data_IF_070501352506
#
_entry.id   IF_070501352506
#
_cell.length_a   1.000
_cell.length_b   1.000
_cell.length_c   1.000
_cell.angle_alpha   90.00
_cell.angle_beta   90.00
_cell.angle_gamma   90.00
#
_symmetry.space_group_name_H-M   'P 1'
#
loop_
_entity.id
_entity.type
_entity.pdbx_description
1 polymer ?
#
# COMPACT_ATOMS: atom_id res chain seq x y z
N UNK A 1 4.74 -17.33 -20.25
CA UNK A 1 4.64 -17.54 -18.92
C UNK A 1 5.74 -16.28 -17.93
N UNK A 2 5.59 -15.58 -17.91
CA UNK A 2 6.45 -14.38 -16.92
C UNK A 2 4.95 -13.70 -16.29
N UNK A 3 4.25 -12.83 -17.00
CA UNK A 3 2.90 -12.35 -16.69
C UNK A 3 2.04 -13.03 -15.44
N UNK A 4 1.54 -14.08 -15.47
CA UNK A 4 1.44 -14.92 -14.45
C UNK A 4 2.61 -15.04 -13.26
N UNK A 5 3.24 -15.61 -13.54
CA UNK A 5 4.38 -15.85 -11.97
C UNK A 5 4.80 -14.39 -10.87
N UNK A 6 4.22 -13.40 -12.25
CA UNK A 6 4.48 -11.47 -11.33
C UNK A 6 3.03 -11.68 -10.69
N UNK A 7 2.12 -11.78 -11.28
CA UNK A 7 0.77 -11.85 -10.24
C UNK A 7 1.02 -12.80 -9.22
N UNK A 8 1.31 -14.13 -9.14
CA UNK A 8 1.11 -14.90 -8.64
C UNK A 8 2.18 -14.70 -6.95
N UNK A 9 3.56 -14.34 -7.37
CA UNK A 9 4.53 -13.28 -6.36
C UNK A 9 3.97 -12.08 -5.85
N UNK A 10 3.59 -11.04 -6.38
CA UNK A 10 2.84 -10.24 -5.89
C UNK A 10 1.44 -10.59 -4.93
N UNK A 11 1.13 -11.77 -5.66
CA UNK A 11 -0.21 -12.49 -4.44
C UNK A 11 0.22 -12.83 -3.11
N UNK A 12 1.67 -13.91 -3.32
CA UNK A 12 1.80 -14.54 -2.39
C UNK A 12 2.69 -12.83 -1.13
N UNK A 13 3.39 -12.28 -1.55
CA UNK A 13 3.58 -10.82 -0.81
C UNK A 13 2.40 -10.42 -0.17
N UNK A 14 1.88 -10.04 -1.15
CA UNK A 14 0.31 -9.61 -0.15
C UNK A 14 -0.07 -10.10 0.31
N UNK A 15 -0.44 -11.62 0.62
CA UNK A 15 -0.85 -12.34 1.55
C UNK A 15 0.50 -12.75 2.58
N UNK A 16 1.67 -12.73 2.83
CA UNK A 16 2.43 -12.21 3.68
C UNK A 16 2.40 -11.05 4.85
N UNK A 17 2.74 -10.13 3.76
CA UNK A 17 2.34 -9.00 4.26
C UNK A 17 0.97 -8.34 4.66
N UNK A 18 0.23 -8.73 4.75
CA UNK A 18 -1.46 -8.84 5.58
C UNK A 18 -1.39 -9.74 6.70
N UNK A 19 -1.02 -10.90 6.76
CA UNK A 19 -0.86 -12.04 7.73
C UNK A 19 0.07 -11.41 8.78
N UNK A 20 0.74 -10.46 8.50
CA UNK A 20 2.23 -10.15 8.97
C UNK A 20 1.20 -8.28 10.06
N UNK A 21 0.81 -7.82 9.03
CA UNK A 21 -0.03 -6.60 9.50
C UNK A 21 -0.82 -7.07 10.47
N UNK A 22 -1.65 -7.90 10.48
CA UNK A 22 -2.86 -8.32 11.30
C UNK A 22 -2.58 -8.89 12.34
N UNK A 23 -1.86 -9.71 12.67
CA UNK A 23 -0.64 -10.13 13.63
C UNK A 23 -0.17 -8.85 14.77
N UNK A 24 0.69 -7.80 14.09
CA UNK A 24 1.10 -6.93 14.52
C UNK A 24 -0.38 -5.82 15.29
N UNK A 25 -1.84 -6.06 14.66
CA UNK A 25 -3.06 -5.50 14.97
C UNK A 25 -3.48 -6.07 16.28
N UNK A 26 -3.36 -7.16 16.60
CA UNK A 26 -4.16 -8.53 17.50
C UNK A 26 -3.17 -9.17 18.41
N UNK A 27 -2.02 -9.23 18.19
CA UNK A 27 -1.03 -10.07 18.79
C UNK A 27 0.03 -9.29 19.61
N UNK A 28 -0.18 -8.33 20.61
CA UNK A 28 1.30 -7.95 21.16
C UNK A 28 3.03 -8.21 20.94
N UNK A 29 2.09 -9.55 21.08
CA UNK A 29 3.78 -10.63 21.42
C UNK A 29 4.57 -10.48 20.40
N UNK A 30 4.09 -10.22 19.24
CA UNK A 30 4.82 -10.01 18.09
C UNK A 30 5.66 -8.79 17.60
N UNK A 31 5.04 -7.53 18.48
CA UNK A 31 4.95 -6.18 18.23
C UNK A 31 6.52 -5.98 18.58
N UNK A 32 7.31 -4.72 17.87
CA UNK A 32 8.55 -4.77 18.46
C UNK A 32 8.25 -3.28 19.93
N UNK A 33 9.69 -2.82 19.75
CA UNK A 33 9.50 -1.59 20.87
C UNK A 33 8.48 -0.34 20.09
N UNK A 34 9.27 -0.04 18.87
CA UNK A 34 8.69 1.22 18.37
C UNK A 34 6.75 0.86 17.67
N UNK A 35 6.58 -0.61 17.47
CA UNK A 35 5.05 -0.58 17.18
C UNK A 35 4.41 -0.46 18.28
N UNK A 36 4.95 -1.16 19.60
CA UNK A 36 4.24 -1.24 20.78
C UNK A 36 4.23 0.08 20.90
N UNK A 37 5.03 1.27 21.30
CA UNK A 37 5.27 2.79 21.07
C UNK A 37 3.88 3.52 20.41
N UNK A 38 4.28 3.22 19.12
CA UNK A 38 2.92 3.73 18.41
C UNK A 38 1.85 3.33 18.42
N UNK A 39 1.59 2.15 19.01
CA UNK A 39 -0.33 1.80 19.57
C UNK A 39 -0.70 2.44 20.45
N UNK A 40 0.47 2.89 21.79
CA UNK A 40 -0.12 3.05 22.85
C UNK A 40 -0.58 4.74 22.45
N UNK A 41 0.48 5.60 21.74
CA UNK A 41 0.23 6.54 21.48
C UNK A 41 -0.54 6.88 20.54
N UNK A 42 -1.20 6.24 19.49
CA UNK A 42 -2.64 6.15 18.91
C UNK A 42 -2.82 5.11 18.38
N UNK A 43 -3.92 4.79 19.70
CA UNK A 43 -4.49 2.96 19.44
C UNK A 43 -5.43 2.89 18.17
N UNK A 44 -6.70 3.61 17.98
CA UNK A 44 -7.45 3.55 17.07
C UNK A 44 -6.67 3.85 15.52
N UNK A 45 -5.49 4.52 15.51
CA UNK A 45 -5.11 4.71 13.88
C UNK A 45 -4.60 3.53 13.74
N UNK A 46 -3.45 3.27 14.63
CA UNK A 46 -2.69 2.03 14.58
C UNK A 46 -3.87 0.79 13.93
N UNK A 47 -4.44 -0.07 14.47
CA UNK A 47 -5.62 -0.88 14.10
C UNK A 47 -6.39 -0.27 13.43
N UNK A 48 -6.56 0.46 13.13
CA UNK A 48 -7.61 0.96 11.63
C UNK A 48 -6.55 0.44 10.69
N UNK A 49 -5.54 1.50 10.34
CA UNK A 49 -4.43 1.19 9.48
C UNK A 49 -3.97 0.11 9.34
N UNK A 50 -3.62 -1.22 10.65
CA UNK A 50 -3.18 -2.40 10.25
C UNK A 50 -4.26 -3.55 9.45
N UNK A 51 -5.19 -2.96 9.91
CA UNK A 51 -6.87 -3.75 9.71
C UNK A 51 -6.79 -3.16 8.08
N UNK A 52 -6.79 -1.68 7.50
CA UNK A 52 -7.21 -1.17 6.43
C UNK A 52 -6.18 -1.48 5.46
N UNK A 53 -4.98 -1.89 5.55
CA UNK A 53 -3.71 -2.23 5.11
C UNK A 53 -3.85 -3.39 4.50
N UNK A 54 -3.74 -4.06 5.94
CA UNK A 54 -4.32 -5.51 5.25
C UNK A 54 -4.88 -5.98 4.67
N UNK A 55 -6.28 -5.46 4.60
CA UNK A 55 -7.49 -5.83 3.97
C UNK A 55 -7.27 -5.32 2.48
N UNK A 56 -6.49 -3.94 1.90
CA UNK A 56 -6.94 -3.27 0.91
C UNK A 56 -5.20 -4.15 0.09
N UNK A 57 -4.42 -4.85 0.90
CA UNK A 57 -3.20 -5.23 -0.06
C UNK A 57 -3.63 -7.06 -0.53
N UNK A 58 -4.93 -7.46 -0.14
CA UNK A 58 -5.15 -8.44 -0.89
C UNK A 58 -6.67 -8.37 -1.83
N UNK A 59 -7.42 -7.38 -1.49
CA UNK A 59 -8.52 -7.10 -2.16
C UNK A 59 -7.77 -6.53 -3.65
N UNK A 60 -6.55 -5.55 -3.36
CA UNK A 60 -6.30 -4.98 -4.80
C UNK A 60 -5.42 -5.95 -5.54
N UNK A 61 -4.14 -6.83 -4.70
CA UNK A 61 -3.68 -8.09 -5.54
C UNK A 61 -4.47 -8.77 -6.71
N UNK A 62 -5.83 -8.93 -6.11
CA UNK A 62 -6.76 -9.95 -6.98
C UNK A 62 -7.28 -8.99 -7.84
N UNK A 63 -7.23 -7.80 -8.25
CA UNK A 63 -8.18 -7.08 -9.55
C UNK A 63 -7.09 -6.58 -10.39
N UNK A 64 -5.40 -7.55 -10.39
CA UNK A 64 -4.75 -7.53 -11.78
C UNK A 64 -4.91 -8.57 -11.81
N UNK A 65 -5.64 -9.53 -11.87
CA UNK A 65 -5.58 -10.75 -11.85
C UNK A 65 -6.77 -10.36 -13.31
N UNK A 66 -6.77 -10.35 -14.64
CA UNK A 66 -7.73 -10.23 -15.74
C UNK A 66 -8.78 -11.44 -15.87
N UNK A 67 -8.26 -12.62 -15.86
CA UNK A 67 -9.44 -14.15 -15.36
C UNK A 67 -10.14 -13.58 -14.54
N UNK A 68 -9.84 -13.54 -13.55
CA UNK A 68 -11.06 -13.18 -12.30
C UNK A 68 -12.12 -11.64 -12.40
N UNK A 69 -11.38 -10.74 -13.22
CA UNK A 69 -11.91 -9.73 -13.16
C UNK A 69 -13.54 -9.85 -14.13
N UNK A 70 -12.86 -11.02 -15.07
CA UNK A 70 -13.86 -10.69 -16.89
C UNK A 70 -14.77 -11.53 -16.17
N UNK A 71 -14.41 -12.69 -15.50
CA UNK A 71 -15.22 -14.03 -14.85
C UNK A 71 -16.35 -13.97 -13.83
N UNK A 72 -15.39 -13.04 -12.89
CA UNK A 72 -16.51 -12.67 -12.12
C UNK A 72 -16.94 -10.94 -11.93
N UNK A 73 -16.98 -10.22 -12.63
CA UNK A 73 -17.12 -8.91 -12.40
C UNK A 73 -17.75 -8.42 -11.38
N UNK A 74 -18.79 -9.31 -10.62
CA UNK A 74 -20.19 -8.48 -9.18
C UNK A 74 -18.58 -8.59 -7.83
N UNK A 75 -17.80 -9.85 -8.37
CA UNK A 75 -17.28 -9.79 -7.33
C UNK A 75 -15.85 -8.71 -7.26
N UNK A 76 -15.35 -8.69 -8.68
CA UNK A 76 -14.44 -7.38 -8.85
C UNK A 76 -14.86 -6.09 -8.07
N UNK A 77 -16.24 -5.75 -8.22
CA UNK A 77 -16.91 -4.79 -7.97
C UNK A 77 -17.03 -3.94 -6.37
N UNK A 78 -17.32 -5.56 -5.77
CA UNK A 78 -17.60 -5.75 -4.41
C UNK A 78 -16.19 -5.56 -3.58
N UNK A 79 -14.85 -6.31 -4.02
CA UNK A 79 -13.40 -6.12 -4.03
C UNK A 79 -13.61 -4.58 -4.04
N UNK A 80 -13.76 -3.75 -5.02
CA UNK A 80 -13.24 -2.80 -5.48
C UNK A 80 -13.82 -1.70 -4.71
N UNK A 81 -15.23 -1.85 -4.07
CA UNK A 81 -15.84 -1.04 -2.88
C UNK A 81 -15.20 -1.18 -1.56
N UNK A 82 -14.56 -2.30 -0.89
CA UNK A 82 -13.80 -2.74 -0.02
C UNK A 82 -12.73 -1.95 0.20
N UNK A 83 -11.90 -1.89 -1.17
CA UNK A 83 -10.57 -1.63 -1.08
C UNK A 83 -10.71 -0.15 -1.02
N UNK A 84 -11.43 0.47 -1.63
CA UNK A 84 -11.70 1.91 -1.55
C UNK A 84 -12.26 2.09 -0.13
N UNK A 85 -12.90 1.25 0.55
CA UNK A 85 -13.02 1.65 2.06
C UNK A 85 -12.23 1.25 2.85
N UNK A 86 -11.88 0.38 2.49
CA UNK A 86 -9.99 0.29 3.37
C UNK A 86 -8.99 1.10 3.39
N UNK A 87 -8.74 2.19 1.73
CA UNK A 87 -7.53 3.00 1.59
C UNK A 87 -7.77 4.84 2.49
N UNK A 88 -9.66 4.64 2.32
CA UNK A 88 -10.00 5.60 2.56
C UNK A 88 -9.95 5.43 4.43
N UNK A 89 -10.02 4.37 5.03
CA UNK A 89 -9.98 4.43 6.19
C UNK A 89 -8.53 4.36 7.01
N UNK A 90 -7.68 3.22 6.39
CA UNK A 90 -6.41 3.18 6.66
C UNK A 90 -5.34 3.61 6.57
N UNK A 91 -5.69 4.67 5.52
CA UNK A 91 -4.88 5.70 5.13
C UNK A 91 -5.19 7.30 5.85
N UNK A 92 -6.35 7.29 6.19
CA UNK A 92 -6.28 8.25 7.06
C UNK A 92 -5.89 8.12 8.45
N UNK A 93 -5.62 6.84 8.93
CA UNK A 93 -4.96 6.34 9.88
C UNK A 93 -3.83 6.13 9.84
N UNK A 94 -3.07 5.66 8.32
CA UNK A 94 -1.92 5.93 8.22
C UNK A 94 -0.87 7.66 8.50
N UNK A 95 -2.21 8.44 7.58
CA UNK A 95 -1.80 10.33 7.89
C UNK A 95 -1.18 10.59 9.18
N UNK A 96 -2.39 10.00 10.19
CA UNK A 96 -2.21 9.95 11.51
C UNK A 96 -1.06 9.33 12.15
N UNK A 97 -0.80 8.43 11.62
CA UNK A 97 0.13 7.64 12.37
C UNK A 97 1.88 7.99 12.26
N UNK A 98 1.36 9.01 10.81
CA UNK A 98 3.16 9.52 10.27
C UNK A 98 3.80 10.46 11.36
N UNK A 99 2.72 11.06 11.87
CA UNK A 99 3.61 12.23 12.58
C UNK A 99 3.93 11.66 14.20
N UNK A 100 3.90 10.06 14.32
CA UNK A 100 4.44 9.04 15.47
C UNK A 100 5.54 8.71 15.20
N UNK A 101 6.20 8.75 13.78
CA UNK A 101 7.30 8.27 13.10
C UNK A 101 8.48 8.59 13.44
N UNK A 102 9.61 7.32 14.01
CA UNK A 102 10.76 7.71 14.31
C UNK A 102 11.72 8.55 12.87
N UNK A 103 12.92 9.26 13.48
CA UNK A 103 14.00 9.53 12.45
C UNK A 103 13.13 10.96 11.81
N UNK A 104 12.28 11.33 12.79
CA UNK A 104 11.99 13.10 12.53
C UNK A 104 11.26 13.65 11.18
N UNK A 105 11.37 14.62 10.65
CA UNK A 105 10.32 15.51 9.55
C UNK A 105 10.84 14.79 8.28
N UNK A 106 11.96 14.40 8.23
CA UNK A 106 12.02 13.24 7.13
C UNK A 106 11.48 12.16 6.82
N UNK A 107 11.35 11.54 7.78
CA UNK A 107 10.28 9.82 8.15
C UNK A 107 8.79 10.83 8.19
N UNK A 108 8.70 11.56 8.90
CA UNK A 108 6.88 12.05 8.35
C UNK A 108 6.68 12.76 7.49
N UNK A 109 7.32 13.44 6.58
CA UNK A 109 6.75 13.94 5.37
C UNK A 109 6.79 13.03 4.42
N UNK A 110 7.70 11.47 4.57
CA UNK A 110 7.68 10.16 3.47
C UNK A 110 6.57 10.07 3.34
N UNK A 111 5.92 9.36 5.18
CA UNK A 111 4.48 8.88 5.49
C UNK A 111 3.83 9.72 4.89
N UNK A 112 3.94 11.05 5.23
CA UNK A 112 2.31 11.42 5.28
C UNK A 112 2.02 12.32 3.52
N UNK A 113 3.36 12.14 2.90
CA UNK A 113 3.44 12.92 1.04
C UNK A 113 2.50 11.21 0.89
N UNK A 114 3.12 10.20 1.21
CA UNK A 114 2.46 8.93 1.07
C UNK A 114 0.98 8.58 1.23
N UNK A 115 0.73 9.01 1.93
CA UNK A 115 -0.89 8.54 2.53
C UNK A 115 -1.80 9.68 1.76
N UNK A 116 -1.34 11.15 1.62
CA UNK A 116 -2.03 12.03 0.84
C UNK A 116 -2.16 11.50 -0.47
N UNK A 117 -0.92 10.73 -0.97
CA UNK A 117 -1.18 10.63 -2.32
C UNK A 117 -1.25 8.93 -2.86
N UNK A 118 -1.55 8.53 -1.53
CA UNK A 118 -2.77 7.06 -1.44
C UNK A 118 -4.43 7.53 -1.44
N UNK A 119 -4.63 8.55 -0.93
CA UNK A 119 -6.18 8.76 -0.47
C UNK A 119 -6.23 9.24 -1.93
N UNK A 120 -5.72 10.34 -2.65
CA UNK A 120 -5.97 11.56 -3.97
C UNK A 120 -6.21 10.09 -4.85
N UNK A 121 -5.52 9.39 -5.47
CA UNK A 121 -4.91 8.62 -6.02
C UNK A 121 -6.54 7.33 -6.15
N UNK A 122 -6.72 6.75 -5.15
CA UNK A 122 -7.72 6.08 -4.86
C UNK A 122 -9.13 6.82 -4.61
N UNK A 123 -9.37 8.15 -4.41
CA UNK A 123 -10.48 8.67 -4.61
C UNK A 123 -10.94 9.34 -6.38
N UNK A 124 -9.44 9.59 -6.73
CA UNK A 124 -9.54 10.12 -8.96
C UNK A 124 -9.91 8.80 -8.73
N UNK A 125 -9.58 7.52 -8.79
CA UNK A 125 -9.56 6.53 -9.20
C UNK A 125 -11.31 5.97 -9.19
N UNK A 126 -11.71 6.41 -7.95
CA UNK A 126 -13.31 6.07 -7.51
C UNK A 126 -13.94 7.01 -8.58
N UNK A 127 -13.88 8.41 -8.43
CA UNK A 127 -14.29 9.05 -9.26
C UNK A 127 -14.39 8.86 -10.88
N UNK A 128 -13.27 8.50 -11.56
CA UNK A 128 -13.64 8.10 -12.35
C UNK A 128 -14.29 6.81 -13.41
N UNK A 129 -14.59 6.22 -12.21
CA UNK A 129 -15.14 4.90 -12.82
C UNK A 129 -16.93 5.23 -12.50
N UNK A 130 -16.99 6.18 -11.82
CA UNK A 130 -18.44 6.75 -11.58
C UNK A 130 -19.00 7.54 -12.74
N UNK A 131 -18.06 8.43 -13.38
CA UNK A 131 -17.89 8.90 -14.70
C UNK A 131 -18.24 7.86 -16.06
N UNK A 132 -17.72 6.51 -15.43
CA UNK A 132 -17.65 5.40 -16.87
C UNK A 132 -16.38 5.52 -17.37
N UNK A 133 -14.79 6.28 -16.82
CA UNK A 133 -13.93 6.69 -17.69
C UNK A 133 -13.30 5.59 -17.59
N UNK A 134 -13.28 4.26 -17.67
CA UNK A 134 -12.37 3.06 -17.66
C UNK A 134 -10.67 3.37 -17.61
N UNK A 135 -10.63 3.98 -18.48
CA UNK A 135 -9.25 4.23 -18.62
C UNK A 135 -8.48 4.77 -18.00
N UNK A 136 -8.96 6.51 -17.57
CA UNK A 136 -8.52 6.90 -16.38
C UNK A 136 -8.97 6.19 -14.46
N UNK A 137 -9.87 5.41 -14.89
CA UNK A 137 -9.84 4.85 -13.75
C UNK A 137 -8.80 3.84 -13.45
N UNK A 138 -8.07 3.04 -14.56
CA UNK A 138 -7.37 1.77 -14.51
C UNK A 138 -5.64 2.69 -14.23
N UNK A 139 -5.84 4.00 -14.36
CA UNK A 139 -4.19 4.30 -14.17
C UNK A 139 -4.00 4.92 -13.29
N UNK A 140 -5.69 5.16 -12.66
CA UNK A 140 -5.40 6.09 -11.15
C UNK A 140 -4.93 4.36 -9.96
N UNK A 141 -6.04 3.37 -10.46
CA UNK A 141 -6.10 2.63 -9.55
C UNK A 141 -4.64 1.55 -9.48
N UNK A 142 -3.58 1.87 -10.87
CA UNK A 142 -2.19 1.38 -10.42
C UNK A 142 -1.82 2.06 -9.70
N UNK A 143 -1.74 3.72 -9.81
CA UNK A 143 -0.85 4.07 -8.67
C UNK A 143 -0.83 3.93 -7.53
N UNK A 144 -2.72 3.80 -7.46
CA UNK A 144 -3.08 3.82 -5.66
C UNK A 144 -2.08 2.40 -5.36
N UNK A 145 -2.57 1.27 -6.05
CA UNK A 145 -1.58 -0.15 -5.74
C UNK A 145 -0.15 -0.32 -5.75
N UNK A 146 0.50 0.58 -6.40
CA UNK A 146 1.48 0.82 -5.97
C UNK A 146 2.22 1.22 -5.35
N UNK A 147 1.34 2.94 -4.35
CA UNK A 147 1.66 3.15 -2.81
C UNK A 147 1.06 2.27 -2.29
N UNK A 148 0.18 1.08 -2.45
CA UNK A 148 0.03 0.43 -1.26
C UNK A 148 0.75 -1.02 -1.51
N UNK A 149 1.71 -1.15 -1.89
CA UNK A 149 2.92 -2.39 -2.60
C UNK A 149 4.23 -1.42 -1.19
N UNK A 150 4.07 0.05 -1.04
CA UNK A 150 4.72 0.66 -0.02
C UNK A 150 5.08 -0.48 1.21
N UNK A 151 3.90 -0.77 1.63
CA UNK A 151 3.52 -1.62 2.84
C UNK A 151 4.80 -2.83 2.74
N UNK A 152 4.31 -3.42 1.41
CA UNK A 152 5.73 -4.31 1.15
C UNK A 152 6.90 -4.18 0.76
N UNK A 153 7.48 -3.22 0.08
CA UNK A 153 8.59 -2.62 -0.30
C UNK A 153 9.51 -2.10 1.05
N UNK A 154 8.63 -1.65 2.15
CA UNK A 154 9.30 -1.35 3.39
C UNK A 154 9.76 -2.51 4.33
N UNK A 155 9.23 -3.54 4.51
CA UNK A 155 9.19 -4.98 4.69
C UNK A 155 10.49 -5.75 4.14
N UNK A 156 10.85 -5.22 3.03
CA UNK A 156 12.14 -6.28 2.13
C UNK A 156 12.75 -5.31 2.52
N UNK A 157 12.81 -3.74 2.14
CA UNK A 157 14.31 -3.12 2.51
C UNK A 157 14.54 -2.84 3.85
N UNK A 158 13.98 -2.18 5.37
CA UNK A 158 14.14 -2.30 6.23
C UNK A 158 15.02 -3.48 6.89
N UNK A 159 14.56 -4.83 7.06
CA UNK A 159 15.38 -5.97 7.33
C UNK A 159 16.74 -6.31 6.28
N UNK A 160 16.86 -5.92 5.61
CA UNK A 160 18.01 -6.07 4.57
C UNK A 160 18.88 -4.46 4.81
N UNK A 161 18.55 -3.27 4.96
CA UNK A 161 19.42 -2.43 5.71
C UNK A 161 19.86 -3.02 7.04
N UNK A 162 19.22 -2.98 7.73
CA UNK A 162 19.77 -3.52 9.10
C UNK A 162 20.74 -4.37 9.18
N UNK A 163 20.36 -5.57 8.47
CA UNK A 163 21.82 -6.81 7.98
C UNK A 163 22.62 -6.24 7.56
N UNK A 164 22.91 -4.82 7.32
CA UNK A 164 24.32 -4.11 6.30
C UNK A 164 24.81 -3.31 7.69
N UNK A 165 24.35 -3.08 8.81
CA UNK A 165 24.35 -2.69 9.59
C UNK A 165 24.26 -1.63 9.93
N UNK A 166 23.45 -0.84 8.60
CA UNK A 166 22.63 0.28 9.54
C UNK A 166 22.10 0.80 10.20
N UNK A 167 22.04 1.65 11.17
CA UNK A 167 21.16 1.57 12.32
C UNK A 167 20.16 2.34 11.91
N UNK A 168 18.62 1.63 12.85
CA UNK A 168 16.92 2.17 12.48
C UNK A 168 17.01 3.46 12.23
N UNK A 169 17.59 4.18 13.08
CA UNK A 169 17.67 5.97 13.13
C UNK A 169 18.02 6.38 11.58
N UNK A 170 18.80 6.01 10.80
CA UNK A 170 19.19 6.20 9.58
C UNK A 170 18.91 5.49 8.78
N UNK A 171 18.46 4.12 8.59
CA UNK A 171 17.43 3.72 7.53
C UNK A 171 16.16 3.96 7.44
N UNK A 172 15.61 4.16 8.64
CA UNK A 172 14.00 4.50 8.60
C UNK A 172 13.54 5.85 7.53
N UNK A 173 14.36 6.66 8.56
CA UNK A 173 13.74 8.08 7.15
C UNK A 173 14.31 8.14 5.71
N UNK A 174 15.34 7.21 5.34
CA UNK A 174 15.36 6.97 3.65
C UNK A 174 14.08 5.94 3.83
N UNK A 175 14.36 5.20 3.79
CA UNK A 175 13.26 3.92 3.65
C UNK A 175 11.72 4.70 3.79
N UNK A 176 10.93 5.77 4.59
CA UNK A 176 9.50 6.38 4.40
C UNK A 176 9.66 6.76 2.65
N UNK A 177 10.45 6.81 2.13
CA UNK A 177 10.57 7.46 0.38
C UNK A 177 10.93 6.13 -0.07
N UNK A 178 11.61 5.42 -0.24
CA UNK A 178 12.12 4.17 -1.01
C UNK A 178 11.61 3.27 -0.62
N UNK A 179 10.41 3.22 -0.07
CA UNK A 179 9.79 1.78 -0.18
C UNK A 179 8.57 2.52 -1.01
N UNK A 180 8.07 3.59 -1.30
CA UNK A 180 6.61 3.76 -2.54
C UNK A 180 7.37 4.77 -3.18
N UNK A 181 8.19 5.23 -3.75
CA UNK A 181 8.39 6.45 -4.68
C UNK A 181 8.91 5.04 -5.63
N UNK A 182 10.05 4.43 -5.63
CA UNK A 182 10.42 3.20 -6.90
C UNK A 182 9.33 2.73 -7.71
N UNK A 183 8.42 2.51 -6.35
CA UNK A 183 7.12 1.51 -6.68
C UNK A 183 6.31 2.42 -7.77
N UNK A 184 5.95 3.82 -7.44
CA UNK A 184 5.35 4.85 -8.34
C UNK A 184 5.77 5.29 -9.81
N UNK A 185 7.07 5.51 -9.66
CA UNK A 185 7.75 5.54 -10.87
C UNK A 185 7.72 3.82 -11.72
N UNK A 186 8.03 2.57 -11.35
CA UNK A 186 7.73 1.59 -11.76
C UNK A 186 6.34 1.52 -12.41
N UNK A 187 5.07 1.95 -11.90
CA UNK A 187 3.86 2.26 -12.08
C UNK A 187 3.89 3.20 -13.49
N UNK A 188 3.89 4.22 -12.86
CA UNK A 188 3.76 4.97 -14.03
C UNK A 188 4.87 4.78 -15.55
N UNK A 189 5.97 4.14 -15.31
CA UNK A 189 6.60 3.94 -16.85
C UNK A 189 6.33 2.83 -17.62
N UNK A 190 6.09 1.86 -16.88
CA UNK A 190 5.51 0.29 -17.19
C UNK A 190 3.98 0.33 -17.38
N UNK A 191 3.24 0.64 -16.62
CA UNK A 191 1.91 0.58 -16.71
C UNK A 191 0.78 1.72 -17.26
N UNK A 192 1.59 2.87 -16.67
CA UNK A 192 0.71 3.79 -16.97
C UNK A 192 0.38 3.82 -18.24
N UNK A 193 2.46 4.19 -18.89
CA UNK A 193 2.57 4.89 -20.25
C UNK A 193 1.98 3.73 -21.32
N UNK A 194 1.56 2.76 -20.72
CA UNK A 194 0.87 1.69 -21.83
C UNK A 194 -0.12 1.59 -21.62
N UNK A 195 -0.98 2.29 -21.56
CA UNK A 195 -2.47 2.79 -21.14
C UNK A 195 -2.31 3.81 -22.03
N UNK A 196 -1.62 4.42 -22.52
CA UNK A 196 -1.43 5.59 -23.09
C UNK A 196 -1.24 4.92 -25.09
N UNK A 197 -2.35 5.44 -25.95
CA UNK A 197 -2.53 4.96 -27.52
C UNK A 197 -1.38 5.31 -27.77
N UNK A 198 -0.29 5.54 -28.04
CA UNK A 198 0.92 5.59 -29.24
C UNK A 198 -0.03 6.55 -30.55
N UNK A 199 0.30 7.12 -30.44
CA UNK A 199 -0.55 8.27 -31.75
C UNK A 199 0.86 7.78 -32.62
#
# INVERSE_FOLDING_TARGET
MTRNAMWYLMLFAAVGVSAYALALGFVPAVRNSFVSDMVLQAPSASVLHFLGGGIVLLAGASQFHAGLRKKYTKLHRWLGRVYVAGVLVGGIAGFTLAFYSVGGLAAQAGFLVLAVCWLLSTGLAFRYILRRDIVAHQRWMIRSYALTLGAVTLRIYLPLFLMQGIPFEQAYPAIAWLAWVPNLIIAEWVFVAALIPRR
#
